data_IF_685576259472
#
_entry.id   IF_685576259472
#
_cell.length_a   1.000
_cell.length_b   1.000
_cell.length_c   1.000
_cell.angle_alpha   90.00
_cell.angle_beta   90.00
_cell.angle_gamma   90.00
#
_symmetry.space_group_name_H-M   'P 1'
#
loop_
_entity.id
_entity.type
_entity.pdbx_description
1 polymer ?
#
# COMPACT_ATOMS: atom_id res chain seq x y z
N UNK A 1 5.43 1.85 -21.11
CA UNK A 1 6.65 0.62 -20.74
C UNK A 1 7.63 0.20 -21.41
N UNK A 2 9.12 0.32 -21.64
CA UNK A 2 9.56 -0.48 -22.55
C UNK A 2 9.77 -2.33 -22.33
N UNK A 3 9.28 -2.78 -22.92
CA UNK A 3 9.60 -4.34 -22.61
C UNK A 3 10.78 -4.76 -23.21
N UNK A 4 11.71 -5.82 -22.58
CA UNK A 4 13.12 -5.93 -22.75
C UNK A 4 13.06 -7.22 -22.60
N UNK A 5 13.52 -7.72 -24.28
CA UNK A 5 13.71 -9.05 -24.94
C UNK A 5 15.30 -9.61 -25.41
N UNK A 6 15.82 -9.97 -24.86
CA UNK A 6 16.89 -10.33 -25.23
C UNK A 6 18.20 -9.03 -24.36
N UNK A 7 18.65 -8.42 -25.71
CA UNK A 7 19.30 -6.92 -25.64
C UNK A 7 18.29 -5.85 -26.24
N UNK A 8 17.02 -6.41 -26.72
CA UNK A 8 16.63 -5.16 -27.29
C UNK A 8 15.48 -4.43 -26.01
N UNK A 9 14.73 -3.32 -26.00
CA UNK A 9 14.43 -2.50 -26.02
C UNK A 9 13.07 -2.12 -26.36
N UNK A 10 11.73 -2.42 -26.46
CA UNK A 10 10.99 -1.85 -27.12
C UNK A 10 9.61 -1.58 -26.56
N UNK A 11 9.06 -0.59 -26.98
CA UNK A 11 8.07 0.49 -26.80
C UNK A 11 7.04 0.62 -27.50
N UNK A 12 5.88 -0.10 -27.19
CA UNK A 12 4.57 -0.35 -28.14
C UNK A 12 4.12 0.87 -28.37
N UNK A 13 4.24 1.41 -29.53
CA UNK A 13 4.46 2.47 -30.41
C UNK A 13 3.54 2.54 -32.03
N UNK A 14 2.70 3.33 -32.14
CA UNK A 14 2.63 3.43 -33.77
C UNK A 14 3.62 2.97 -34.91
N UNK A 15 5.24 3.40 -34.56
CA UNK A 15 5.99 3.26 -35.41
C UNK A 15 6.76 2.24 -35.41
N UNK A 16 6.72 0.87 -34.53
CA UNK A 16 7.07 0.10 -34.64
C UNK A 16 7.95 -1.07 -35.45
N UNK A 17 8.74 -1.29 -35.82
CA UNK A 17 9.24 -1.58 -37.19
C UNK A 17 8.63 -3.18 -37.25
N UNK A 18 8.64 -4.02 -38.53
CA UNK A 18 7.80 -5.15 -38.08
C UNK A 18 8.91 -6.32 -37.60
N UNK A 19 10.05 -6.18 -37.85
CA UNK A 19 10.90 -6.92 -36.93
C UNK A 19 10.81 -6.81 -35.44
N UNK A 20 10.02 -6.26 -35.24
CA UNK A 20 10.13 -5.51 -33.49
C UNK A 20 8.41 -6.21 -33.22
N UNK A 21 7.46 -6.00 -34.59
CA UNK A 21 6.37 -6.82 -34.55
C UNK A 21 6.71 -8.22 -33.93
N UNK A 22 7.26 -8.75 -34.91
CA UNK A 22 7.10 -10.22 -35.31
C UNK A 22 7.65 -10.89 -33.68
N UNK A 23 8.84 -10.23 -33.72
CA UNK A 23 9.65 -10.05 -31.64
C UNK A 23 8.50 -10.01 -30.88
N UNK A 24 7.73 -9.36 -30.68
CA UNK A 24 6.40 -9.02 -29.56
C UNK A 24 5.68 -10.00 -29.43
N UNK A 25 5.10 -10.62 -30.76
CA UNK A 25 4.39 -11.80 -30.82
C UNK A 25 4.59 -13.01 -30.60
N UNK A 26 6.04 -13.58 -31.07
CA UNK A 26 6.71 -14.51 -30.13
C UNK A 26 6.93 -14.47 -29.15
N UNK A 27 6.34 -13.32 -28.30
CA UNK A 27 7.15 -13.11 -26.70
C UNK A 27 5.69 -12.61 -26.25
N UNK A 28 4.63 -13.05 -26.54
CA UNK A 28 3.58 -12.13 -26.17
C UNK A 28 3.33 -12.67 -24.54
N UNK A 29 3.41 -13.58 -24.08
CA UNK A 29 3.62 -13.82 -23.13
C UNK A 29 4.29 -12.80 -21.60
N UNK A 30 5.23 -11.82 -22.39
CA UNK A 30 5.48 -10.92 -21.55
C UNK A 30 4.66 -9.55 -21.07
N UNK A 31 3.10 -9.64 -21.91
CA UNK A 31 2.33 -8.48 -22.07
C UNK A 31 1.95 -9.19 -20.41
N UNK A 32 1.48 -10.55 -20.16
CA UNK A 32 1.23 -11.22 -18.78
C UNK A 32 2.02 -11.29 -17.75
N UNK A 33 2.77 -11.25 -17.88
CA UNK A 33 4.37 -11.40 -17.17
C UNK A 33 4.57 -9.56 -16.50
N UNK A 34 4.46 -8.61 -17.00
CA UNK A 34 4.74 -7.18 -17.18
C UNK A 34 3.47 -6.76 -16.31
N UNK A 35 2.26 -7.43 -16.68
CA UNK A 35 1.25 -6.56 -15.73
C UNK A 35 0.79 -7.52 -14.80
N UNK A 36 0.97 -8.38 -14.41
CA UNK A 36 0.71 -9.29 -13.38
C UNK A 36 1.75 -8.76 -12.36
N UNK A 37 2.97 -8.39 -12.19
CA UNK A 37 3.91 -7.76 -12.13
C UNK A 37 3.71 -6.83 -11.39
N UNK A 38 3.44 -5.58 -12.49
CA UNK A 38 3.01 -4.58 -11.99
C UNK A 38 1.68 -4.67 -10.63
N UNK A 39 0.81 -5.48 -10.74
CA UNK A 39 -0.22 -5.95 -10.27
C UNK A 39 -0.04 -5.94 -8.60
N UNK A 40 1.19 -7.24 -8.48
CA UNK A 40 1.94 -7.52 -7.67
C UNK A 40 2.65 -6.49 -6.79
N UNK A 41 3.24 -5.80 -7.46
CA UNK A 41 4.04 -4.51 -7.16
C UNK A 41 3.11 -3.43 -6.22
N UNK A 42 1.69 -3.51 -7.07
CA UNK A 42 0.47 -2.33 -6.04
C UNK A 42 0.07 -3.47 -4.90
N UNK A 43 -0.15 -4.49 -4.94
CA UNK A 43 -0.41 -5.53 -3.91
C UNK A 43 0.41 -5.21 -2.45
N UNK A 44 1.64 -5.05 -2.71
CA UNK A 44 2.69 -5.29 -1.62
C UNK A 44 2.45 -3.59 -1.03
N UNK A 45 2.57 -2.88 -2.02
CA UNK A 45 2.37 -1.38 -1.32
C UNK A 45 1.26 -1.36 -0.90
N UNK A 46 0.13 -1.74 -0.76
CA UNK A 46 -1.06 -1.86 -0.40
C UNK A 46 -0.97 -1.95 0.64
N UNK A 47 -0.14 -3.91 0.81
CA UNK A 47 -0.22 -4.05 1.88
C UNK A 47 0.74 -3.18 2.88
N UNK A 48 1.63 -2.36 2.75
CA UNK A 48 2.35 -1.83 3.61
C UNK A 48 1.61 -0.72 4.06
N UNK A 49 0.58 0.20 3.68
CA UNK A 49 -0.33 1.19 3.55
C UNK A 49 -1.51 0.79 4.94
N UNK A 50 -1.89 -0.55 4.91
CA UNK A 50 -2.73 -1.33 5.41
C UNK A 50 -2.39 -1.45 6.68
N UNK A 51 -0.40 -2.05 6.82
CA UNK A 51 -0.09 -2.39 7.95
C UNK A 51 0.49 -1.08 9.22
N UNK A 52 0.77 -0.02 7.94
CA UNK A 52 0.71 1.45 8.87
C UNK A 52 -0.20 2.24 9.35
N UNK A 53 -1.61 1.80 8.86
CA UNK A 53 -2.62 2.06 9.14
C UNK A 53 -3.40 1.10 10.17
N UNK A 54 -2.90 -0.05 10.57
CA UNK A 54 -3.41 -0.60 11.77
C UNK A 54 -2.36 -0.22 13.23
N UNK A 55 -1.31 0.25 13.13
CA UNK A 55 -0.31 0.62 14.15
C UNK A 55 -1.17 1.93 14.57
N UNK A 56 -1.14 2.68 13.43
CA UNK A 56 -1.96 4.20 13.63
C UNK A 56 -3.04 4.42 14.43
N UNK A 57 -4.26 3.46 13.63
CA UNK A 57 -5.28 3.17 14.43
C UNK A 57 -4.83 2.43 15.83
N UNK A 58 -4.61 1.51 16.29
CA UNK A 58 -4.19 0.65 17.91
C UNK A 58 -3.49 2.01 18.31
N UNK A 59 -2.66 2.92 18.20
CA UNK A 59 -1.87 4.06 19.17
C UNK A 59 -3.45 4.96 19.00
N UNK A 60 -3.89 5.26 18.50
CA UNK A 60 -5.72 6.34 18.70
C UNK A 60 -6.86 5.42 18.99
N UNK A 61 -6.75 4.00 19.09
CA UNK A 61 -8.12 3.21 19.88
C UNK A 61 -7.36 3.06 21.51
N UNK A 62 -6.12 2.93 21.64
CA UNK A 62 -5.70 3.07 22.80
C UNK A 62 -5.84 4.41 23.57
N UNK A 63 -5.23 5.48 22.86
CA UNK A 63 -5.16 6.82 23.47
C UNK A 63 -6.75 7.06 24.02
N UNK A 64 -7.82 7.17 22.92
CA UNK A 64 -9.38 7.52 23.33
C UNK A 64 -9.61 6.37 24.70
N UNK A 65 -9.23 5.29 24.24
CA UNK A 65 -9.72 4.69 25.95
C UNK A 65 -9.63 5.25 27.40
N UNK A 66 -8.43 5.54 27.00
CA UNK A 66 -7.92 6.78 28.60
C UNK A 66 -8.84 7.93 28.93
N UNK A 67 -9.59 8.48 27.54
CA UNK A 67 -10.24 9.47 27.81
C UNK A 67 -11.73 9.19 28.61
N UNK A 68 -11.93 9.99 29.69
CA UNK A 68 -13.50 8.67 30.33
C UNK A 68 -14.52 9.83 29.49
N UNK A 69 -15.59 8.76 29.30
CA UNK A 69 -17.09 9.72 28.95
C UNK A 69 -16.74 10.16 27.50
N UNK A 70 -16.37 9.76 26.86
CA UNK A 70 -16.56 9.17 25.45
C UNK A 70 -16.57 8.27 24.74
N UNK A 71 -17.45 7.07 25.01
CA UNK A 71 -17.84 5.80 25.21
C UNK A 71 -18.02 5.60 23.12
N UNK A 72 -18.80 6.49 23.08
CA UNK A 72 -19.51 6.09 21.54
C UNK A 72 -17.79 6.04 20.32
N UNK A 73 -17.48 7.18 20.64
CA UNK A 73 -15.63 7.67 19.79
C UNK A 73 -14.95 6.35 19.42
N UNK A 74 -14.66 6.34 21.18
CA UNK A 74 -14.24 5.25 21.34
C UNK A 74 -14.57 3.39 21.10
N UNK A 75 -14.98 3.38 20.82
CA UNK A 75 -16.07 2.15 19.95
C UNK A 75 -15.74 2.12 18.95
N UNK A 76 -16.01 3.26 18.42
CA UNK A 76 -16.00 2.95 16.69
C UNK A 76 -14.60 3.43 16.57
N UNK A 77 -13.47 3.81 17.29
CA UNK A 77 -12.32 3.54 17.09
C UNK A 77 -11.67 2.40 17.36
N UNK A 78 -12.11 1.30 18.17
CA UNK A 78 -11.78 0.23 18.39
C UNK A 78 -12.36 -0.96 17.72
N UNK A 79 -13.40 -0.53 17.07
CA UNK A 79 -14.20 -1.42 15.47
C UNK A 79 -13.47 -1.04 14.21
N UNK A 80 -12.99 0.18 14.24
CA UNK A 80 -12.09 0.77 13.34
C UNK A 80 -10.86 -0.51 13.00
N UNK A 81 -10.07 -0.30 14.16
CA UNK A 81 -8.74 -0.69 14.24
C UNK A 81 -8.81 -2.29 14.37
N UNK A 82 -10.30 -3.29 14.99
CA UNK A 82 -10.19 -4.30 14.52
C UNK A 82 -10.48 -4.88 13.22
N UNK A 83 -11.25 -3.81 12.26
CA UNK A 83 -11.51 -3.92 10.93
C UNK A 83 -10.31 -4.20 10.38
N UNK A 84 -9.12 -2.84 10.58
CA UNK A 84 -7.90 -2.75 10.13
C UNK A 84 -6.81 -3.82 10.27
N UNK A 85 -6.93 -4.45 11.61
CA UNK A 85 -6.18 -5.51 12.04
C UNK A 85 -6.49 -6.74 11.13
N UNK A 86 -8.03 -7.22 11.16
CA UNK A 86 -8.56 -8.46 10.06
C UNK A 86 -8.12 -8.09 8.81
N UNK A 87 -7.97 -6.89 7.91
CA UNK A 87 -7.12 -6.74 6.43
C UNK A 87 -6.32 -6.98 6.66
N UNK A 88 -5.44 -6.56 7.91
CA UNK A 88 -3.87 -6.85 7.69
C UNK A 88 -3.62 -8.43 8.27
N UNK A 89 -4.47 -8.95 9.07
CA UNK A 89 -4.11 -10.22 8.74
C UNK A 89 -4.45 -11.33 7.27
N UNK A 90 -5.73 -10.99 6.81
CA UNK A 90 -6.06 -11.21 5.35
C UNK A 90 -4.64 -10.99 4.66
N UNK A 91 -4.12 -10.20 4.34
CA UNK A 91 -3.15 -9.33 3.59
C UNK A 91 -1.74 -10.59 4.35
N UNK A 92 -1.65 -10.94 5.35
CA UNK A 92 -0.36 -11.23 5.94
C UNK A 92 -0.61 -13.15 5.31
N UNK A 93 -2.07 -13.76 5.29
CA UNK A 93 -2.10 -15.05 5.29
C UNK A 93 -2.35 -15.13 3.48
N UNK A 94 -2.51 -14.04 2.72
CA UNK A 94 -1.83 -14.00 1.13
C UNK A 94 -0.37 -13.92 0.87
N UNK A 95 -0.04 -13.00 1.36
CA UNK A 95 1.49 -12.54 1.17
C UNK A 95 3.09 -12.85 2.10
N UNK A 96 2.13 -13.49 3.19
CA UNK A 96 3.09 -13.99 4.36
C UNK A 96 3.40 -12.36 5.31
N UNK A 97 3.96 -12.65 6.78
CA UNK A 97 4.12 -11.78 7.38
C UNK A 97 4.94 -10.47 7.23
N UNK A 98 5.94 -11.03 6.91
CA UNK A 98 7.06 -9.90 6.52
C UNK A 98 6.80 -8.75 5.42
N UNK A 99 6.57 -7.59 5.89
CA UNK A 99 6.34 -6.33 4.83
C UNK A 99 8.20 -6.57 3.64
N UNK A 100 7.12 -7.00 2.74
CA UNK A 100 8.42 -7.34 1.27
C UNK A 100 8.63 -5.91 0.99
N UNK A 101 10.20 -5.72 1.55
CA UNK A 101 10.79 -4.98 0.21
C UNK A 101 10.89 -5.29 -0.72
N UNK A 102 10.64 -4.13 -1.81
CA UNK A 102 10.74 -4.82 -3.02
C UNK A 102 11.89 -5.20 -3.76
N UNK A 103 13.42 -4.62 -2.78
CA UNK A 103 14.93 -5.54 -2.78
C UNK A 103 15.23 -6.71 -2.48
N UNK A 104 13.92 -7.54 -1.71
CA UNK A 104 13.69 -8.66 -1.12
C UNK A 104 13.11 -9.92 -2.41
N UNK A 105 12.50 -8.78 -3.00
CA UNK A 105 11.72 -9.90 -4.35
C UNK A 105 12.53 -10.30 -5.56
N UNK A 106 13.61 -9.24 -5.61
CA UNK A 106 14.73 -9.48 -6.71
C UNK A 106 15.91 -10.46 -6.37
N UNK A 107 15.89 -10.90 -5.33
CA UNK A 107 17.18 -11.58 -4.36
C UNK A 107 16.82 -13.11 -4.26
N UNK A 108 15.45 -13.04 -3.58
CA UNK A 108 14.74 -14.39 -3.37
C UNK A 108 14.36 -15.56 -4.76
N UNK A 109 14.97 -15.76 -5.82
CA UNK A 109 14.92 -16.92 -6.55
C UNK A 109 15.83 -17.73 -6.85
N UNK A 110 16.28 -17.74 -5.26
CA UNK A 110 17.50 -19.07 -5.30
C UNK A 110 17.34 -19.30 -3.85
N UNK A 111 16.35 -19.34 -3.06
CA UNK A 111 16.55 -19.73 -1.61
C UNK A 111 15.04 -20.57 -1.30
N UNK A 112 14.96 -21.88 -1.74
CA UNK A 112 14.42 -23.15 -1.34
C UNK A 112 14.91 -23.50 0.45
N UNK A 113 13.87 -23.39 1.20
CA UNK A 113 13.72 -23.78 2.31
C UNK A 113 13.52 -23.31 3.70
N UNK A 114 11.84 -22.83 3.49
CA UNK A 114 11.38 -22.23 4.71
C UNK A 114 10.02 -22.29 5.43
N UNK A 115 9.41 -23.46 5.63
CA UNK A 115 7.95 -23.35 6.33
C UNK A 115 7.28 -22.25 6.65
N UNK A 116 6.13 -22.03 5.75
CA UNK A 116 4.71 -21.55 6.28
C UNK A 116 4.27 -21.38 4.72
N UNK A 117 2.45 -21.47 4.47
CA UNK A 117 1.41 -21.86 3.64
C UNK A 117 1.62 -20.33 2.97
N UNK A 118 2.54 -19.34 2.30
CA UNK A 118 2.19 -18.19 1.74
C UNK A 118 2.27 -18.63 -0.32
N UNK A 119 1.95 -19.72 -0.83
CA UNK A 119 2.14 -20.44 -1.73
C UNK A 119 1.96 -20.17 -2.49
N UNK A 120 0.65 -19.76 -3.27
CA UNK A 120 0.52 -18.98 -4.24
C UNK A 120 0.52 -17.73 -5.44
N UNK A 121 0.83 -16.46 -4.29
CA UNK A 121 0.76 -15.11 -4.61
C UNK A 121 2.17 -15.26 -5.34
N UNK A 122 3.29 -16.06 -4.94
CA UNK A 122 4.52 -16.14 -5.43
C UNK A 122 4.91 -15.97 -7.34
N UNK A 123 4.09 -17.09 -7.55
CA UNK A 123 4.07 -17.13 -8.72
C UNK A 123 3.09 -16.53 -9.86
N UNK A 124 2.46 -15.70 -9.10
CA UNK A 124 1.23 -14.62 -9.98
C UNK A 124 1.77 -14.40 -11.13
N UNK A 125 3.01 -14.03 -11.40
CA UNK A 125 3.50 -13.85 -12.71
C UNK A 125 3.29 -14.97 -14.04
N UNK A 126 3.03 -15.99 -13.56
CA UNK A 126 2.80 -17.29 -14.71
C UNK A 126 1.10 -17.30 -14.53
N UNK A 127 0.71 -17.20 -13.70
CA UNK A 127 -1.12 -17.49 -13.82
C UNK A 127 -1.95 -16.79 -14.68
N UNK A 128 -3.07 -16.86 -14.99
CA UNK A 128 -3.81 -16.18 -15.48
C UNK A 128 -4.59 -14.86 -15.30
N UNK A 129 -4.46 -13.53 -15.79
CA UNK A 129 -4.86 -12.91 -15.25
C UNK A 129 -6.50 -12.37 -15.05
N UNK A 130 -6.71 -13.10 -16.16
CA UNK A 130 -8.74 -12.75 -16.16
C UNK A 130 -9.02 -14.15 -15.21
N UNK A 131 -8.82 -14.93 -15.07
CA UNK A 131 -9.16 -15.78 -14.52
C UNK A 131 -9.38 -15.86 -12.83
N UNK A 132 -8.22 -15.87 -13.00
CA UNK A 132 -7.62 -15.74 -11.43
C UNK A 132 -6.80 -14.51 -10.68
N UNK A 133 -5.93 -13.42 -11.34
CA UNK A 133 -5.34 -12.73 -10.51
C UNK A 133 -5.94 -11.38 -10.34
N UNK A 134 -7.25 -10.96 -11.93
CA UNK A 134 -8.36 -10.08 -11.93
C UNK A 134 -9.16 -10.08 -10.46
N UNK A 135 -10.23 -11.47 -10.60
CA UNK A 135 -11.29 -11.55 -9.33
C UNK A 135 -10.58 -11.38 -8.38
N UNK A 136 -9.47 -12.10 -7.86
CA UNK A 136 -8.97 -12.40 -6.33
C UNK A 136 -8.45 -10.65 -6.41
N UNK A 137 -7.42 -9.80 -6.96
CA UNK A 137 -7.47 -8.64 -7.06
C UNK A 137 -8.54 -7.76 -6.38
N UNK A 138 -9.57 -7.71 -7.44
CA UNK A 138 -11.37 -6.72 -6.91
C UNK A 138 -11.46 -7.33 -5.41
N UNK A 139 -11.43 -8.57 -5.20
CA UNK A 139 -11.87 -9.02 -3.69
C UNK A 139 -10.86 -8.23 -2.60
N UNK A 140 -9.90 -8.00 -2.47
CA UNK A 140 -8.81 -7.55 -2.28
C UNK A 140 -8.72 -5.82 -1.80
N UNK A 141 -9.47 -5.30 -3.35
CA UNK A 141 -9.30 -4.23 -3.40
C UNK A 141 -11.08 -3.55 -2.59
N UNK A 142 -11.90 -4.17 -3.21
CA UNK A 142 -13.10 -3.98 -2.49
C UNK A 142 -13.25 -3.91 -1.30
N UNK A 143 -12.20 -4.99 -0.31
CA UNK A 143 -12.39 -4.80 0.65
C UNK A 143 -11.63 -3.58 1.77
N UNK A 144 -10.75 -3.81 1.19
CA UNK A 144 -9.72 -2.89 1.13
C UNK A 144 -10.16 -1.09 1.36
N UNK A 145 -10.96 -1.26 0.18
CA UNK A 145 -11.62 -0.09 0.09
C UNK A 145 -12.37 0.42 1.01
N UNK A 146 -13.53 -0.38 1.42
CA UNK A 146 -14.71 -0.39 2.29
C UNK A 146 -14.15 0.07 4.01
N UNK A 147 -12.88 -0.60 4.32
CA UNK A 147 -12.01 -0.35 5.71
C UNK A 147 -11.48 0.72 5.39
N UNK A 148 -11.00 1.83 4.39
CA UNK A 148 -10.42 2.84 4.14
C UNK A 148 -11.59 3.75 4.26
N UNK A 149 -12.89 3.74 3.82
CA UNK A 149 -13.69 4.89 3.73
C UNK A 149 -14.21 4.63 5.38
N UNK A 150 -14.10 3.32 5.89
CA UNK A 150 -14.47 3.45 7.65
C UNK A 150 -13.39 3.81 8.22
N UNK A 151 -12.15 3.87 7.99
CA UNK A 151 -10.86 4.60 8.66
C UNK A 151 -11.51 6.11 8.68
N UNK A 152 -11.28 7.23 7.39
CA UNK A 152 -11.76 8.21 7.09
C UNK A 152 -13.14 8.53 7.67
N UNK A 153 -14.38 8.09 8.16
CA UNK A 153 -15.32 8.39 9.03
C UNK A 153 -14.26 8.92 10.19
N UNK A 154 -13.53 7.66 10.59
CA UNK A 154 -13.07 7.41 11.80
C UNK A 154 -12.17 8.57 12.69
N UNK A 155 -11.27 9.01 11.82
CA UNK A 155 -10.58 9.85 11.47
C UNK A 155 -11.12 11.05 11.65
N UNK A 156 -11.91 11.31 10.92
CA UNK A 156 -13.13 13.00 10.89
C UNK A 156 -13.78 12.83 12.11
N UNK A 157 -14.12 11.25 12.97
CA UNK A 157 -14.79 11.94 14.23
C UNK A 157 -13.60 12.36 15.42
N UNK A 158 -12.61 11.72 15.18
CA UNK A 158 -11.43 11.65 16.03
C UNK A 158 -10.82 13.03 15.99
N UNK A 159 -10.94 14.17 14.50
CA UNK A 159 -10.32 15.41 14.32
C UNK A 159 -11.23 16.35 15.15
N UNK A 160 -12.76 15.88 14.55
CA UNK A 160 -13.91 16.51 15.43
C UNK A 160 -13.53 16.86 16.89
N UNK A 161 -13.11 15.81 17.25
CA UNK A 161 -12.94 15.32 18.54
C UNK A 161 -12.13 16.33 19.54
N UNK A 162 -10.63 16.19 18.59
CA UNK A 162 -9.48 16.70 19.37
C UNK A 162 -9.53 18.56 18.94
N UNK A 163 -10.91 19.04 18.21
CA UNK A 163 -10.74 20.26 17.87
C UNK A 163 -11.28 21.19 19.43
N UNK A 164 -11.66 19.98 20.44
CA UNK A 164 -12.16 20.28 21.84
C UNK A 164 -10.88 20.58 22.61
N UNK A 165 -9.88 19.96 22.37
CA UNK A 165 -8.74 19.66 23.01
C UNK A 165 -7.56 20.76 22.96
N UNK A 166 -7.15 21.94 22.66
CA UNK A 166 -6.17 22.90 22.34
C UNK A 166 -4.75 21.87 22.63
N UNK A 167 -4.44 21.01 23.18
CA UNK A 167 -2.64 20.49 23.30
C UNK A 167 -2.94 19.12 22.50
N UNK A 168 -4.08 18.66 22.09
CA UNK A 168 -4.13 17.97 20.91
C UNK A 168 -4.27 17.73 19.51
N UNK A 169 -4.74 19.42 19.22
CA UNK A 169 -4.75 20.12 17.54
C UNK A 169 -3.34 19.56 16.93
N UNK A 170 -2.47 19.51 17.71
CA UNK A 170 -0.81 19.30 16.92
C UNK A 170 -0.43 17.75 16.71
N UNK A 171 -1.55 17.05 17.07
CA UNK A 171 -1.94 15.34 16.73
C UNK A 171 -1.70 15.57 14.86
N UNK A 172 -1.07 14.45 14.41
CA UNK A 172 -1.30 13.55 12.99
C UNK A 172 -2.29 13.65 12.32
N UNK A 173 -3.55 13.59 12.76
CA UNK A 173 -4.83 13.46 12.85
C UNK A 173 -5.37 14.19 11.45
N UNK A 174 -5.22 15.57 11.29
CA UNK A 174 -5.78 16.06 10.46
C UNK A 174 -5.05 16.03 9.05
N UNK A 175 -3.38 15.59 9.34
CA UNK A 175 -2.71 14.93 7.95
C UNK A 175 -3.07 13.96 7.47
N UNK A 176 -3.38 12.59 8.44
CA UNK A 176 -3.78 11.19 8.44
C UNK A 176 -4.75 11.70 7.47
N UNK A 177 -5.92 12.28 7.85
CA UNK A 177 -7.35 12.24 7.04
C UNK A 177 -7.25 12.78 5.72
N UNK A 178 -6.24 13.96 5.34
CA UNK A 178 -6.12 14.27 4.23
C UNK A 178 -5.31 13.30 3.46
N UNK A 179 -3.83 12.30 3.75
CA UNK A 179 -3.78 11.21 3.20
C UNK A 179 -4.65 10.03 3.01
N UNK A 180 -5.40 9.99 3.79
CA UNK A 180 -6.60 8.54 3.58
C UNK A 180 -7.61 9.27 2.61
N UNK A 181 -7.98 10.36 2.36
CA UNK A 181 -8.39 10.92 1.42
C UNK A 181 -7.97 10.56 0.09
N UNK A 182 -6.90 10.96 -0.31
CA UNK A 182 -5.48 10.72 -1.53
C UNK A 182 -5.71 9.18 -1.78
N UNK A 183 -4.80 7.99 -0.51
CA UNK A 183 -5.39 6.65 -0.59
C UNK A 183 -6.65 6.08 -0.93
N UNK A 184 -8.07 6.40 -0.99
CA UNK A 184 -9.15 6.41 -1.26
C UNK A 184 -9.24 6.71 -2.37
N UNK A 185 -8.68 7.54 -3.16
CA UNK A 185 -8.93 8.27 -4.49
C UNK A 185 -8.01 7.20 -4.94
N UNK A 186 -6.94 6.92 -4.86
CA UNK A 186 -6.16 5.95 -5.52
C UNK A 186 -6.87 4.72 -5.55
N UNK A 187 -7.43 3.84 -4.67
CA UNK A 187 -7.64 2.65 -4.29
C UNK A 187 -9.16 2.66 -5.70
N UNK A 188 -9.81 3.92 -5.53
CA UNK A 188 -10.91 3.85 -6.28
C UNK A 188 -10.53 3.70 -8.06
N UNK A 189 -9.93 4.84 -8.27
CA UNK A 189 -8.65 4.29 -9.48
C UNK A 189 -8.25 3.16 -10.04
N UNK A 190 -7.44 2.62 -9.05
CA UNK A 190 -7.44 0.85 -9.11
C UNK A 190 -8.67 0.24 -9.55
N UNK A 191 -9.66 0.59 -8.80
CA UNK A 191 -10.72 -0.35 -9.06
C UNK A 191 -11.42 -0.17 -10.40
N UNK A 192 -11.11 0.81 -10.89
CA UNK A 192 -12.00 0.91 -12.41
C UNK A 192 -10.85 0.97 -12.80
N UNK A 193 -9.55 0.42 -13.10
CA UNK A 193 -8.41 -0.10 -13.75
C UNK A 193 -8.81 -1.83 -13.86
N UNK A 194 -9.10 -2.34 -12.91
CA UNK A 194 -9.06 -3.87 -12.92
C UNK A 194 -10.40 -4.36 -12.67
N UNK A 195 -11.50 -3.19 -13.14
CA UNK A 195 -12.60 -3.99 -13.54
C UNK A 195 -12.35 -3.98 -15.42
N UNK A 196 -11.22 -3.72 -16.14
CA UNK A 196 -11.41 -3.37 -17.77
C UNK A 196 -10.91 -4.95 -18.29
N UNK A 197 -11.70 -5.69 -19.06
CA UNK A 197 -11.41 -7.35 -18.95
C UNK A 197 -10.24 -7.01 -20.40
N UNK A 198 -9.22 -7.92 -20.48
CA UNK A 198 -8.11 -7.99 -21.15
C UNK A 198 -7.62 -9.22 -21.80
N UNK A 199 -7.28 -9.04 -23.22
CA UNK A 199 -7.00 -10.74 -24.08
C UNK A 199 -5.41 -11.17 -23.45
N UNK A 200 -4.74 -10.56 -22.51
CA UNK A 200 -3.85 -11.09 -21.82
C UNK A 200 -2.98 -12.10 -21.96
N UNK A 201 -4.38 -13.07 -21.72
CA UNK A 201 -4.01 -14.47 -21.28
C UNK A 201 -3.94 -15.33 -22.62
N UNK A 202 -4.79 -14.66 -23.74
CA UNK A 202 -4.73 -15.40 -25.15
C UNK A 202 -4.73 -14.29 -26.15
N UNK A 203 -3.39 -14.13 -26.36
CA UNK A 203 -3.00 -13.27 -27.39
C UNK A 203 -2.99 -13.74 -28.50
N UNK A 204 -3.74 -13.48 -29.77
CA UNK A 204 -3.43 -14.00 -31.16
C UNK A 204 -2.52 -14.05 -31.83
N UNK A 205 -1.96 -14.43 -32.53
CA UNK A 205 -0.46 -14.71 -33.48
C UNK A 205 -1.20 -14.03 -34.58
N UNK A 206 -1.67 -12.47 -34.67
CA UNK A 206 -1.80 -11.56 -35.91
C UNK A 206 -1.83 -10.34 -35.50
N UNK A 207 -1.23 -9.07 -36.12
CA UNK A 207 -1.18 -7.62 -35.53
C UNK A 207 -2.55 -7.20 -36.51
N UNK A 208 -3.61 -7.52 -36.37
CA UNK A 208 -4.67 -7.32 -37.09
C UNK A 208 -5.16 -5.70 -36.26
N UNK A 209 -5.76 -4.67 -36.26
CA UNK A 209 -5.79 -3.21 -35.81
C UNK A 209 -6.38 -3.38 -34.60
N UNK A 210 -7.54 -4.43 -34.18
CA UNK A 210 -8.18 -5.06 -33.60
C UNK A 210 -6.60 -5.29 -31.88
N UNK A 211 -6.41 -5.91 -32.81
CA UNK A 211 -5.36 -6.84 -31.44
C UNK A 211 -4.75 -5.99 -31.04
N UNK A 212 -3.99 -5.17 -31.98
CA UNK A 212 -2.69 -3.66 -31.59
C UNK A 212 -3.33 -2.88 -30.63
N UNK A 213 -4.73 -2.49 -31.07
CA UNK A 213 -5.41 -1.90 -29.83
C UNK A 213 -5.52 -2.20 -28.66
N UNK A 214 -6.16 -3.57 -28.69
CA UNK A 214 -5.59 -4.13 -26.98
C UNK A 214 -4.68 -4.37 -26.84
N UNK A 215 -3.33 -4.23 -27.34
CA UNK A 215 -1.93 -4.37 -26.97
C UNK A 215 -2.01 -2.81 -25.91
N UNK A 216 -2.08 -1.56 -26.43
CA UNK A 216 -2.08 -0.66 -26.41
C UNK A 216 -3.06 -0.32 -25.43
N UNK A 217 -4.19 -1.03 -25.33
CA UNK A 217 -4.86 -1.27 -24.06
C UNK A 217 -4.23 -1.74 -22.41
N UNK A 218 -3.41 -2.79 -22.80
CA UNK A 218 -2.67 -3.83 -21.61
C UNK A 218 -1.66 -3.00 -21.23
N UNK A 219 -1.02 -1.93 -22.03
CA UNK A 219 0.09 -1.21 -22.00
C UNK A 219 -0.39 0.14 -21.00
N UNK A 220 -1.91 0.21 -21.54
CA UNK A 220 -2.20 1.81 -20.55
C UNK A 220 -2.79 1.38 -19.58
N UNK A 221 -3.34 0.27 -19.24
CA UNK A 221 -3.61 -0.21 -18.10
C UNK A 221 -2.09 -0.69 -16.80
N UNK A 222 -1.42 -1.19 -17.38
CA UNK A 222 -0.60 -2.13 -16.64
C UNK A 222 0.33 -0.32 -16.34
N UNK A 223 0.62 0.57 -17.12
CA UNK A 223 1.15 2.01 -16.85
C UNK A 223 0.56 2.82 -15.87
N UNK A 224 -0.91 2.28 -16.03
CA UNK A 224 -1.41 3.24 -15.00
C UNK A 224 -1.55 1.81 -13.20
N UNK A 225 -1.70 0.87 -13.32
CA UNK A 225 -1.66 0.46 -12.35
C UNK A 225 -0.08 0.97 -11.74
N UNK A 226 0.98 0.84 -12.27
CA UNK A 226 2.33 1.33 -12.30
C UNK A 226 2.10 2.60 -11.42
N UNK A 227 1.70 3.53 -11.95
CA UNK A 227 1.66 5.07 -11.52
C UNK A 227 0.32 4.65 -10.06
N UNK A 228 -0.31 4.36 -9.77
CA UNK A 228 -1.06 3.91 -8.69
C UNK A 228 -0.12 3.89 -7.60
N UNK A 229 0.46 2.11 -8.04
CA UNK A 229 1.15 1.76 -6.98
C UNK A 229 2.24 2.57 -6.50
N UNK A 230 2.99 3.25 -7.29
CA UNK A 230 4.04 4.62 -7.22
C UNK A 230 3.26 5.66 -6.20
N UNK A 231 2.01 5.94 -6.40
CA UNK A 231 1.09 6.72 -5.53
C UNK A 231 1.01 6.56 -4.30
N UNK A 232 0.35 5.12 -3.91
CA UNK A 232 0.36 4.23 -2.40
C UNK A 232 1.94 4.43 -1.81
N UNK A 233 2.78 3.94 -2.64
CA UNK A 233 4.13 4.90 -2.40
C UNK A 233 4.66 5.85 -1.63
N UNK A 234 4.65 6.37 -2.54
CA UNK A 234 4.64 8.20 -1.89
C UNK A 234 3.86 8.30 -0.73
N UNK A 235 2.62 7.80 -0.92
CA UNK A 235 2.07 8.07 0.40
C UNK A 235 2.13 7.71 1.99
N UNK A 236 2.93 6.24 1.63
CA UNK A 236 3.40 5.68 2.49
C UNK A 236 4.38 6.35 2.80
N UNK A 237 5.90 6.70 1.80
CA UNK A 237 6.94 7.79 2.75
C UNK A 237 6.84 8.66 3.43
N UNK A 238 5.96 9.74 2.58
CA UNK A 238 5.59 11.16 2.99
C UNK A 238 4.58 11.08 4.59
N UNK A 239 4.00 9.92 4.59
CA UNK A 239 3.69 9.45 6.00
C UNK A 239 4.42 9.02 7.39
N UNK A 240 5.54 8.12 6.31
CA UNK A 240 6.64 7.47 7.35
C UNK A 240 7.59 8.53 7.61
N UNK A 241 7.69 9.55 6.66
CA UNK A 241 8.59 11.19 7.28
C UNK A 241 8.11 11.65 8.16
N UNK A 242 6.74 11.74 8.27
CA UNK A 242 5.93 12.89 9.14
C UNK A 242 5.81 12.27 10.85
N UNK A 243 5.70 11.18 10.44
CA UNK A 243 5.68 10.37 11.60
C UNK A 243 7.60 10.50 12.66
N UNK A 244 8.60 10.76 11.82
CA UNK A 244 9.76 10.71 12.30
C UNK A 244 9.92 12.13 12.74
N UNK A 245 8.99 13.23 11.70
CA UNK A 245 9.39 14.68 11.94
C UNK A 245 8.86 14.69 13.45
N UNK A 246 7.57 14.03 13.77
CA UNK A 246 7.05 14.26 14.97
C UNK A 246 7.60 13.97 16.19
N UNK A 247 8.64 12.86 15.78
CA UNK A 247 8.37 11.85 16.87
C UNK A 247 10.02 12.66 17.78
N UNK A 248 10.72 13.34 16.69
CA UNK A 248 12.08 14.01 16.64
C UNK A 248 11.87 15.32 17.71
N UNK A 249 10.12 16.01 17.05
CA UNK A 249 10.21 16.97 17.78
C UNK A 249 9.80 17.11 19.28
N UNK A 250 8.82 15.78 19.69
CA UNK A 250 8.60 15.95 21.08
C UNK A 250 9.57 15.40 22.01
N UNK A 251 10.74 14.72 20.98
CA UNK A 251 11.70 13.94 21.61
C UNK A 251 12.94 15.68 22.05
N UNK A 252 12.47 16.53 21.10
CA UNK A 252 13.66 17.88 21.26
C UNK A 252 12.36 18.66 22.77
N UNK A 253 11.18 18.35 22.44
CA UNK A 253 10.83 19.00 23.61
C UNK A 253 10.85 18.09 24.80
N UNK A 254 10.64 17.33 25.30
CA UNK A 254 11.27 16.41 26.43
C UNK A 254 12.69 16.70 26.86
N UNK A 255 13.95 17.23 25.43
CA UNK A 255 15.23 17.25 26.39
C UNK A 255 15.04 18.92 26.89
N UNK A 256 14.15 19.60 26.30
CA UNK A 256 13.87 20.92 26.86
C UNK A 256 13.47 21.05 27.97
N UNK A 257 12.60 20.24 28.40
CA UNK A 257 12.04 20.04 29.65
C UNK A 257 12.65 19.51 30.87
N UNK A 258 13.74 18.12 30.59
CA UNK A 258 14.69 18.07 31.25
C UNK A 258 16.01 18.55 31.84
N UNK A 259 16.27 19.65 31.12
CA UNK A 259 17.13 20.81 30.71
C UNK A 259 16.91 21.76 32.17
N UNK A 260 15.60 21.97 32.37
CA UNK A 260 14.91 22.57 33.23
C UNK A 260 14.36 22.13 34.56
N UNK A 261 14.77 20.86 34.87
CA UNK A 261 14.87 20.03 36.37
C UNK A 261 15.30 19.56 36.65
N UNK A 262 16.36 20.29 37.11
CA UNK A 262 17.47 19.14 38.50
C UNK A 262 17.15 17.98 38.67
N UNK A 263 18.00 16.82 37.97
CA UNK A 263 17.96 15.59 38.61
C UNK A 263 18.04 14.59 37.84
N UNK A 264 19.26 13.93 37.54
CA UNK A 264 19.67 12.36 36.89
C UNK A 264 19.04 11.77 36.77
N UNK A 265 19.08 11.24 35.52
CA UNK A 265 19.15 9.98 35.27
C UNK A 265 18.76 9.53 33.58
N UNK A 266 20.13 9.35 32.76
CA UNK A 266 19.64 9.30 30.82
C UNK A 266 19.62 7.83 30.51
N UNK A 267 18.84 8.03 29.44
CA UNK A 267 18.55 6.57 28.91
C UNK A 267 19.18 6.29 27.42
N UNK A 268 19.73 4.70 27.22
CA UNK A 268 20.43 5.01 26.07
C UNK A 268 18.76 4.63 25.09
N UNK A 269 18.77 5.37 23.98
CA UNK A 269 17.37 4.92 23.07
C UNK A 269 17.95 4.20 22.14
N UNK A 270 17.11 3.33 21.63
CA UNK A 270 16.72 2.09 20.73
C UNK A 270 15.47 2.59 19.74
N UNK A 271 15.51 2.48 18.43
CA UNK A 271 14.88 3.57 17.55
C UNK A 271 13.83 2.77 16.81
N UNK A 272 13.80 1.22 17.75
CA UNK A 272 12.04 0.58 17.20
C UNK A 272 10.96 1.02 18.12
N UNK A 273 10.66 2.12 18.99
CA UNK A 273 9.83 2.22 20.07
C UNK A 273 9.37 3.88 19.99
N UNK A 274 10.21 4.47 19.16
CA UNK A 274 9.74 6.39 19.07
C UNK A 274 8.40 6.68 19.18
N UNK A 275 7.53 5.74 18.23
CA UNK A 275 5.72 6.12 17.86
C UNK A 275 4.98 6.05 19.56
N UNK A 276 5.21 4.91 20.07
CA UNK A 276 4.83 4.74 21.62
C UNK A 276 5.31 5.90 22.79
N UNK A 277 6.42 6.75 22.30
CA UNK A 277 6.83 7.35 23.32
C UNK A 277 6.45 8.77 23.34
N UNK A 278 6.07 9.05 22.42
CA UNK A 278 5.49 10.26 22.50
C UNK A 278 4.33 10.50 22.88
N UNK A 279 3.03 9.26 22.95
CA UNK A 279 1.84 9.11 23.69
C UNK A 279 1.90 9.28 24.59
N UNK A 280 2.74 8.45 25.31
CA UNK A 280 2.51 7.98 27.03
C UNK A 280 2.54 9.40 28.10
N UNK A 281 3.42 10.37 27.41
CA UNK A 281 3.47 11.41 28.49
C UNK A 281 2.40 12.36 28.63
N UNK A 282 1.20 12.80 27.40
CA UNK A 282 0.19 13.44 27.17
C UNK A 282 -0.89 12.65 28.22
#
# INVERSE_FOLDING_TARGET
>A
MPYTIGDRKIRVSLDLTEEDQDLLLQNSQIFKYCLNNAVLKYLINLKTIVHLYSDVLTVYSTLLKKIPQYDDITTMANECKNNILQLENDFNDIFGKDTMDESTYNNMSGATNGSSTSTNFRQIELQSYEHNIRPSVNLILHSTLHTFEFVNKTLHCIEVFFTSFSNLKKLLVPYLKQQTSSIIRSLRSADELFQVSLIVDNIPYSFEPSVWRQLLEIERVTSSIERESVTLRTAFCTFEASLEEVSLQGALEIAQEETCGEGQIGPRFQSGNAVALLFFKI
#
